data_IF_047644218595
#
_entry.id   IF_047644218595
#
_cell.length_a   1.000
_cell.length_b   1.000
_cell.length_c   1.000
_cell.angle_alpha   90.00
_cell.angle_beta   90.00
_cell.angle_gamma   90.00
#
_symmetry.space_group_name_H-M   'P 1'
#
loop_
_entity.id
_entity.type
_entity.pdbx_description
1 polymer ?
#
# COMPACT_ATOMS: atom_id res chain seq x y z
N UNK A 1 26.53 -6.54 -1.89
CA UNK A 1 26.40 -7.57 -2.97
C UNK A 1 27.20 -6.96 -4.65
N UNK A 2 27.52 -7.80 -5.00
CA UNK A 2 28.00 -7.51 -6.44
C UNK A 2 26.84 -6.91 -7.48
N UNK A 3 27.40 -5.61 -8.10
CA UNK A 3 26.18 -5.99 -9.35
C UNK A 3 26.33 -7.08 -10.62
N UNK A 4 27.06 -7.68 -10.33
CA UNK A 4 26.81 -8.76 -11.41
C UNK A 4 25.70 -9.58 -11.00
N UNK A 5 25.67 -9.61 -9.86
CA UNK A 5 24.09 -10.40 -9.30
C UNK A 5 22.99 -9.81 -8.99
N UNK A 6 22.76 -8.13 -9.44
CA UNK A 6 21.73 -7.73 -9.74
C UNK A 6 20.98 -8.10 -10.37
N UNK A 7 19.49 -8.07 -9.81
CA UNK A 7 18.23 -8.44 -10.69
C UNK A 7 18.02 -6.94 -10.65
N UNK A 8 17.64 -6.77 -12.48
CA UNK A 8 17.86 -5.10 -12.96
C UNK A 8 19.13 -4.66 -13.77
N UNK A 9 18.72 -4.04 -14.73
CA UNK A 9 19.96 -3.02 -15.58
C UNK A 9 19.23 -1.79 -15.46
N UNK A 10 19.95 -0.89 -15.63
CA UNK A 10 19.95 0.71 -16.11
C UNK A 10 19.36 0.64 -17.11
N UNK A 11 18.49 1.25 -18.03
CA UNK A 11 18.37 1.67 -18.69
C UNK A 11 18.89 3.55 -19.12
N UNK A 12 19.42 3.32 -20.31
CA UNK A 12 20.56 4.30 -21.12
C UNK A 12 19.36 5.28 -21.44
N UNK A 13 18.32 5.18 -22.07
CA UNK A 13 16.93 5.99 -22.43
C UNK A 13 15.99 6.30 -21.56
N UNK A 14 15.57 7.04 -21.60
CA UNK A 14 14.23 7.46 -20.46
C UNK A 14 12.90 6.99 -21.57
N UNK A 15 12.17 6.13 -21.22
CA UNK A 15 10.56 6.18 -21.20
C UNK A 15 10.14 7.19 -22.10
N UNK A 16 9.33 7.28 -23.15
CA UNK A 16 9.16 8.96 -23.23
C UNK A 16 7.46 9.16 -22.88
N UNK A 17 7.12 8.29 -21.85
CA UNK A 17 6.15 7.99 -21.46
C UNK A 17 5.64 8.53 -20.10
N UNK A 18 7.22 8.70 -19.34
CA UNK A 18 7.49 8.83 -18.22
C UNK A 18 7.89 10.57 -18.13
N UNK A 19 6.81 11.59 -17.86
CA UNK A 19 6.87 13.29 -17.44
C UNK A 19 7.15 13.14 -16.47
N UNK A 20 7.39 13.05 -15.44
CA UNK A 20 8.05 13.64 -14.17
C UNK A 20 9.49 12.79 -14.13
N UNK A 21 10.68 13.60 -13.71
CA UNK A 21 11.88 13.59 -13.50
C UNK A 21 12.42 12.64 -12.03
N UNK A 22 11.60 12.49 -11.51
CA UNK A 22 11.55 11.59 -10.33
C UNK A 22 10.97 10.11 -11.07
N UNK A 23 10.07 10.02 -11.82
CA UNK A 23 9.28 8.36 -12.62
C UNK A 23 10.69 7.90 -13.72
N UNK A 24 10.97 9.02 -14.26
CA UNK A 24 12.39 9.03 -15.29
C UNK A 24 13.36 8.14 -14.69
N UNK A 25 13.71 8.61 -13.00
CA UNK A 25 15.07 8.43 -12.77
C UNK A 25 14.94 7.02 -12.22
N UNK A 26 13.86 6.85 -11.66
CA UNK A 26 13.44 5.03 -11.08
C UNK A 26 13.76 4.63 -12.61
N UNK A 27 12.71 4.18 -13.27
CA UNK A 27 12.67 4.10 -14.45
C UNK A 27 14.44 3.28 -14.91
N UNK A 28 15.08 4.51 -15.75
CA UNK A 28 16.68 4.50 -15.69
C UNK A 28 17.46 3.82 -14.52
N UNK A 29 16.95 4.00 -13.37
CA UNK A 29 17.80 3.48 -12.59
C UNK A 29 17.77 1.70 -12.28
N UNK A 30 17.16 1.34 -12.97
CA UNK A 30 16.03 -0.30 -12.76
C UNK A 30 15.84 0.11 -11.39
N UNK A 31 14.82 1.00 -11.02
CA UNK A 31 14.34 0.80 -9.44
C UNK A 31 12.58 0.20 -9.97
N UNK A 32 12.53 0.68 -10.81
CA UNK A 32 10.73 0.13 -10.95
C UNK A 32 10.51 -0.56 -12.37
N UNK A 33 9.67 -1.21 -12.17
CA UNK A 33 8.86 -1.91 -13.90
C UNK A 33 7.52 -1.19 -13.47
N UNK A 34 6.91 -1.11 -14.43
CA UNK A 34 5.55 -0.43 -14.82
C UNK A 34 4.86 -2.34 -14.93
N UNK A 35 3.92 -2.86 -14.54
CA UNK A 35 2.79 -4.33 -14.99
C UNK A 35 1.59 -3.54 -15.76
N UNK A 36 1.09 -2.34 -15.29
CA UNK A 36 -0.02 -2.20 -15.51
C UNK A 36 -0.30 -0.23 -15.66
N UNK A 37 -0.88 0.43 -15.87
CA UNK A 37 -1.38 2.02 -15.57
C UNK A 37 -1.28 1.87 -14.29
N UNK A 38 -0.61 2.48 -12.73
CA UNK A 38 -0.50 2.92 -11.84
C UNK A 38 -0.12 1.85 -11.16
N UNK A 39 0.50 0.48 -11.90
CA UNK A 39 0.94 -0.31 -10.94
C UNK A 39 2.35 -0.83 -11.45
N UNK A 40 2.90 -1.06 -10.44
CA UNK A 40 4.55 -1.32 -10.41
C UNK A 40 4.83 -2.40 -9.12
N UNK A 41 6.11 -2.73 -9.95
CA UNK A 41 6.41 -3.96 -9.45
C UNK A 41 7.90 -3.23 -8.64
N UNK A 42 7.91 -3.32 -7.71
CA UNK A 42 9.66 -2.76 -7.12
C UNK A 42 10.57 -3.78 -7.13
N UNK A 43 11.86 -2.83 -7.58
CA UNK A 43 13.33 -3.72 -8.15
C UNK A 43 13.68 -3.49 -6.70
N UNK A 44 14.84 -4.55 -6.65
CA UNK A 44 15.46 -4.93 -5.74
C UNK A 44 16.13 -3.28 -4.70
N UNK A 45 16.63 -2.58 -5.51
CA UNK A 45 17.36 -1.10 -5.69
C UNK A 45 15.70 -0.18 -4.45
N UNK A 46 14.95 -0.50 -5.47
CA UNK A 46 13.74 0.56 -5.11
C UNK A 46 13.26 -0.57 -3.59
N UNK A 47 13.27 -1.72 -3.38
CA UNK A 47 12.72 -2.17 -2.35
C UNK A 47 14.11 -2.23 -1.09
N UNK A 48 15.16 -1.95 -1.20
CA UNK A 48 16.10 -1.56 -0.21
C UNK A 48 15.79 -0.42 0.27
N UNK A 49 15.21 0.89 -0.52
CA UNK A 49 15.53 2.13 -0.52
C UNK A 49 13.65 2.33 0.31
N UNK A 50 12.76 1.51 -0.25
CA UNK A 50 11.34 1.64 0.77
C UNK A 50 11.95 1.09 2.19
N UNK A 51 12.43 -0.06 2.37
CA UNK A 51 12.60 -0.74 3.67
C UNK A 51 13.38 0.41 4.42
N UNK A 52 14.36 1.24 4.07
CA UNK A 52 14.81 2.33 4.84
C UNK A 52 13.99 2.99 5.17
N UNK A 53 13.10 4.02 4.48
CA UNK A 53 11.90 4.58 4.47
C UNK A 53 10.74 4.45 5.87
N UNK A 54 10.48 3.05 5.05
CA UNK A 54 9.70 2.04 6.13
C UNK A 54 10.22 1.77 7.55
N UNK A 55 11.79 1.87 7.87
CA UNK A 55 12.16 2.13 9.49
C UNK A 55 12.21 2.74 9.99
N UNK A 56 12.40 4.14 9.58
CA UNK A 56 12.89 5.01 10.29
C UNK A 56 11.05 5.50 10.34
N UNK A 57 9.87 5.28 9.61
CA UNK A 57 8.63 5.86 10.19
C UNK A 57 8.58 4.90 11.34
N UNK A 58 8.36 3.54 11.59
CA UNK A 58 8.34 2.48 12.57
C UNK A 58 8.83 3.01 13.86
N UNK A 59 10.64 3.38 13.73
CA UNK A 59 11.31 4.16 14.82
C UNK A 59 11.30 5.69 15.11
N UNK A 60 9.94 6.43 14.36
CA UNK A 60 9.37 7.15 14.94
C UNK A 60 8.24 6.69 15.85
N UNK A 61 7.17 6.43 15.05
CA UNK A 61 5.68 5.70 16.02
C UNK A 61 6.55 5.37 17.28
N UNK A 62 6.97 4.11 17.15
CA UNK A 62 7.48 3.59 18.13
C UNK A 62 7.86 4.42 19.15
N UNK A 63 8.64 5.31 19.04
CA UNK A 63 8.83 6.45 20.08
C UNK A 63 8.11 7.21 20.28
N UNK A 64 6.89 7.40 19.94
CA UNK A 64 5.88 8.00 20.02
C UNK A 64 4.90 7.31 20.81
N UNK A 65 5.17 6.08 21.13
CA UNK A 65 4.13 5.03 21.74
C UNK A 65 3.21 4.26 20.81
N UNK A 66 3.52 4.68 19.67
CA UNK A 66 2.70 3.45 18.20
C UNK A 66 3.15 2.01 18.47
N UNK A 67 1.92 1.17 18.11
CA UNK A 67 1.76 -0.37 18.24
C UNK A 67 1.12 -0.21 16.83
N UNK A 68 2.84 -0.96 15.89
CA UNK A 68 2.04 -1.43 14.40
C UNK A 68 1.63 -3.10 14.41
N UNK A 69 0.61 -2.74 13.70
CA UNK A 69 -0.25 -4.28 13.23
C UNK A 69 -0.27 -3.78 11.33
N UNK A 70 -0.73 -5.10 11.31
CA UNK A 70 -1.05 -5.39 9.67
C UNK A 70 -2.19 -5.67 9.57
N UNK A 71 -3.33 -5.08 8.79
CA UNK A 71 -4.89 -5.14 7.77
C UNK A 71 -4.72 -5.91 6.87
N UNK A 72 -5.72 -6.27 7.02
CA UNK A 72 -6.21 -7.10 5.88
C UNK A 72 -6.49 -5.80 4.62
N UNK A 73 -5.82 -6.20 3.23
CA UNK A 73 -6.41 -5.23 1.99
C UNK A 73 -7.67 -5.71 1.46
N UNK A 74 -7.89 -6.71 1.38
CA UNK A 74 -9.26 -6.71 1.33
C UNK A 74 -10.53 -7.04 2.34
N UNK A 75 -11.35 -6.08 2.19
CA UNK A 75 -11.94 -5.96 3.68
C UNK A 75 -13.72 -5.92 3.17
N UNK A 76 -14.46 -6.98 3.81
CA UNK A 76 -15.97 -6.86 3.70
C UNK A 76 -16.53 -5.38 3.22
N UNK A 77 -17.60 -5.55 2.07
CA UNK A 77 -18.08 -4.39 1.41
C UNK A 77 -18.90 -3.73 3.03
N UNK A 78 -19.58 -4.28 3.70
CA UNK A 78 -20.37 -4.09 5.04
C UNK A 78 -20.26 -3.37 5.75
N UNK A 79 -18.92 -3.56 6.09
CA UNK A 79 -17.80 -2.33 6.98
C UNK A 79 -18.16 -0.59 5.95
N UNK A 80 -17.74 -0.64 5.25
CA UNK A 80 -17.88 0.29 4.57
C UNK A 80 -19.49 0.86 4.31
N UNK A 81 -20.48 0.06 4.23
CA UNK A 81 -22.14 0.75 4.49
C UNK A 81 -22.52 0.89 5.68
N UNK A 82 -21.67 0.28 6.99
CA UNK A 82 -21.95 0.52 8.32
C UNK A 82 -21.53 2.23 8.69
N UNK A 83 -20.53 2.49 7.97
CA UNK A 83 -20.10 4.21 7.75
C UNK A 83 -20.58 5.07 6.65
N UNK A 84 -21.34 4.39 5.57
CA UNK A 84 -21.90 5.04 4.23
C UNK A 84 -20.79 5.56 3.48
N UNK A 85 -19.64 5.17 3.59
CA UNK A 85 -18.62 5.43 3.03
C UNK A 85 -18.42 5.11 1.96
N UNK A 86 -18.73 4.01 1.45
CA UNK A 86 -19.29 3.17 0.31
C UNK A 86 -19.14 3.77 -1.11
N UNK A 87 -20.74 4.63 -0.20
CA UNK A 87 -21.63 5.47 -1.47
C UNK A 87 -20.43 7.06 -1.13
N UNK A 88 -19.98 7.55 -0.30
CA UNK A 88 -19.02 8.09 -0.28
C UNK A 88 -18.14 8.40 -1.10
N UNK A 89 -16.78 7.15 -1.08
CA UNK A 89 -15.84 7.01 -2.47
C UNK A 89 -16.89 6.74 -3.85
N UNK A 90 -18.35 6.25 -3.93
CA UNK A 90 -19.03 5.88 -5.28
C UNK A 90 -17.59 5.09 -5.98
N UNK A 91 -17.65 5.38 -7.29
CA UNK A 91 -16.85 4.65 -8.12
C UNK A 91 -15.29 4.90 -8.16
N UNK A 92 -14.60 5.62 -6.97
CA UNK A 92 -13.69 5.43 -5.99
C UNK A 92 -13.07 4.09 -5.39
N UNK A 93 -14.36 3.45 -5.20
CA UNK A 93 -14.40 2.16 -4.26
C UNK A 93 -14.35 1.06 -5.30
N UNK A 94 -12.33 -0.13 -5.27
CA UNK A 94 -12.82 -0.87 -6.16
C UNK A 94 -13.26 -1.65 -5.42
N UNK A 95 -14.33 -2.68 -6.19
CA UNK A 95 -14.91 -3.48 -5.24
C UNK A 95 -15.06 -4.91 -5.79
N UNK A 96 -15.16 -6.03 -5.80
CA UNK A 96 -14.96 -7.23 -6.31
C UNK A 96 -16.17 -7.96 -5.59
N UNK A 97 -16.21 -8.99 -5.91
CA UNK A 97 -17.49 -10.70 -5.73
C UNK A 97 -16.21 -11.64 -5.12
N UNK A 98 -16.51 -12.31 -4.37
CA UNK A 98 -15.79 -13.55 -4.50
C UNK A 98 -16.42 -14.69 -5.20
N UNK A 99 -16.03 -15.77 -5.07
CA UNK A 99 -16.79 -17.49 -5.24
C UNK A 99 -17.54 -17.72 -4.93
N UNK A 100 -18.47 -17.08 -3.39
CA UNK A 100 -19.13 -17.38 -2.61
C UNK A 100 -20.42 -16.27 -2.63
N UNK A 101 -19.98 -15.08 -3.68
CA UNK A 101 -20.98 -13.98 -3.75
C UNK A 101 -20.66 -13.12 -2.95
N UNK A 102 -19.49 -13.05 -1.90
CA UNK A 102 -19.56 -11.89 -0.85
C UNK A 102 -18.78 -10.72 -1.65
N UNK A 103 -19.44 -9.91 -1.48
CA UNK A 103 -19.08 -8.49 -1.52
C UNK A 103 -17.75 -7.96 -0.67
N UNK A 104 -17.07 -7.34 -1.27
CA UNK A 104 -15.58 -7.31 -0.92
C UNK A 104 -15.32 -5.74 -1.72
N UNK A 105 -14.52 -4.77 -0.66
CA UNK A 105 -13.70 -3.86 -1.06
C UNK A 105 -12.55 -3.96 -0.89
N UNK A 106 -11.16 -3.63 -2.41
CA UNK A 106 -9.88 -3.18 -1.87
C UNK A 106 -9.36 -1.75 -0.73
N UNK A 107 -9.43 -2.03 0.32
CA UNK A 107 -9.14 -1.26 0.89
C UNK A 107 -8.62 -0.14 0.60
N UNK A 108 -8.82 1.30 -0.09
CA UNK A 108 -8.16 2.86 -0.46
C UNK A 108 -7.42 2.92 1.25
N UNK A 109 -8.05 2.54 2.40
CA UNK A 109 -7.41 3.45 3.63
C UNK A 109 -8.28 2.32 4.41
N UNK A 110 -8.52 2.66 6.05
CA UNK A 110 -8.67 1.42 7.11
C UNK A 110 -9.28 1.97 8.38
N UNK A 111 -10.04 2.73 8.17
CA UNK A 111 -10.61 3.35 9.49
C UNK A 111 -11.67 2.72 9.98
N UNK A 112 -12.79 1.93 9.29
CA UNK A 112 -13.31 0.89 9.49
C UNK A 112 -13.22 -0.07 10.02
N UNK A 113 -11.66 -0.73 9.63
CA UNK A 113 -11.26 -1.71 10.15
C UNK A 113 -10.54 -2.06 11.35
N UNK A 114 -9.82 -0.80 11.59
CA UNK A 114 -9.54 -0.29 12.53
C UNK A 114 -10.47 0.11 14.14
N UNK A 115 -11.58 0.81 13.53
CA UNK A 115 -12.42 0.89 14.68
C UNK A 115 -12.93 -0.09 15.25
N UNK A 116 -13.37 -1.24 13.82
CA UNK A 116 -14.00 -2.70 14.21
C UNK A 116 -12.92 -3.46 15.08
N UNK A 117 -11.74 -3.44 15.21
CA UNK A 117 -10.36 -3.86 15.62
C UNK A 117 -10.89 -3.19 17.27
N UNK A 118 -10.64 -2.25 17.75
CA UNK A 118 -10.97 -1.87 18.67
C UNK A 118 -12.02 -1.77 19.49
N UNK A 119 -13.35 -1.93 18.49
CA UNK A 119 -14.30 -2.09 19.23
C UNK A 119 -14.90 -3.47 19.65
N UNK A 120 -14.05 -4.17 19.60
CA UNK A 120 -13.65 -5.80 20.06
C UNK A 120 -12.95 -5.46 21.32
N UNK A 121 -11.80 -4.90 21.01
CA UNK A 121 -10.84 -5.48 22.26
C UNK A 121 -10.69 -4.49 23.23
N UNK A 122 -11.21 -3.30 23.12
CA UNK A 122 -10.88 -1.93 23.43
C UNK A 122 -12.54 -2.20 24.57
N UNK A 123 -12.46 -2.17 25.88
CA UNK A 123 -13.99 -2.53 26.51
C UNK A 123 -13.80 -1.45 28.05
N UNK A 124 -13.08 -0.89 28.40
CA UNK A 124 -12.62 0.10 29.66
C UNK A 124 -12.15 1.45 29.21
N UNK A 125 -12.70 2.33 29.75
CA UNK A 125 -11.51 3.48 29.87
C UNK A 125 -10.20 3.44 30.29
N UNK A 126 -9.59 2.39 30.45
CA UNK A 126 -8.61 2.05 31.12
C UNK A 126 -7.82 0.97 30.64
N UNK A 127 -8.23 0.41 29.62
CA UNK A 127 -7.15 -0.12 28.17
C UNK A 127 -6.45 1.00 27.30
#
# INVERSE_FOLDING_TARGET
MRISKLFGKTQREVPAEAEMVSHQLLLRAGMIHQVATGIYSYLPLAWRVLKKIENIIREEMDKAGGQELMMPVLQPLELWQETGRDLAFGKGLFTLSDRRDRKLALGPTHEEVITQLVSHNVQSYRD
#
